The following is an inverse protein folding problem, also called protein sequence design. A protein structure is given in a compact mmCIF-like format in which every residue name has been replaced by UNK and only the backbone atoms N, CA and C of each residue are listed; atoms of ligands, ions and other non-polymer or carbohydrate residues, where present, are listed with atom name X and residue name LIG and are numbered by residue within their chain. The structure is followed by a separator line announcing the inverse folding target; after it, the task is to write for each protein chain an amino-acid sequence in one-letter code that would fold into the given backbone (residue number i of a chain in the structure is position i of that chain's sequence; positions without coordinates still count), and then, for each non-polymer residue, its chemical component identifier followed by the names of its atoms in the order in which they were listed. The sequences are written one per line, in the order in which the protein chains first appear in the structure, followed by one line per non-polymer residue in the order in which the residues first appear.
data_IF_651691645783
#
_entry.id   IF_651691645783
#
_cell.length_a   1.000
_cell.length_b   1.000
_cell.length_c   1.000
_cell.angle_alpha   90.00
_cell.angle_beta   90.00
_cell.angle_gamma   90.00
#
_symmetry.space_group_name_H-M   'P 1'
#
loop_
_entity.id
_entity.type
_entity.pdbx_description
1 polymer ?
#
# COMPACT_ATOMS: atom_id res chain seq x y z
N UNK A 1 21.01 -15.57 7.00
CA UNK A 1 20.07 -15.47 4.88
C UNK A 1 20.99 -14.22 4.46
N UNK A 2 20.66 -12.86 5.41
CA UNK A 2 20.69 -11.56 5.32
C UNK A 2 22.77 -11.55 5.35
N UNK A 3 23.10 -12.49 6.54
CA UNK A 3 24.68 -12.00 6.47
C UNK A 3 25.03 -12.60 4.99
N UNK A 4 24.77 -13.45 4.27
CA UNK A 4 25.15 -14.15 2.83
C UNK A 4 25.14 -13.03 2.07
N UNK A 5 23.88 -11.93 2.08
CA UNK A 5 24.24 -11.10 1.25
C UNK A 5 25.29 -9.67 1.63
N UNK A 6 25.74 -9.86 2.95
CA UNK A 6 26.95 -9.08 3.24
C UNK A 6 27.72 -9.40 2.49
N UNK A 7 28.50 -11.01 2.10
CA UNK A 7 29.61 -11.34 1.70
C UNK A 7 29.40 -11.55 0.39
N UNK A 8 31.12 -10.69 -0.21
CA UNK A 8 31.05 -11.34 -1.63
C UNK A 8 31.17 -12.32 -2.30
N UNK A 9 29.68 -12.79 -2.55
CA UNK A 9 29.55 -13.92 -2.92
C UNK A 9 28.79 -13.78 -4.09
N UNK A 10 29.10 -15.11 -4.66
CA UNK A 10 28.38 -15.56 -6.30
C UNK A 10 26.90 -15.94 -6.10
N UNK A 11 25.93 -15.42 -6.46
CA UNK A 11 24.66 -16.05 -6.29
C UNK A 11 23.93 -15.84 -7.75
N UNK A 12 22.96 -17.14 -7.86
CA UNK A 12 22.35 -17.31 -9.11
C UNK A 12 21.12 -17.02 -8.47
N UNK A 13 20.44 -16.68 -9.72
CA UNK A 13 18.78 -16.13 -10.00
C UNK A 13 18.61 -16.88 -11.16
N UNK A 14 17.64 -17.73 -10.66
CA UNK A 14 17.09 -18.55 -12.39
C UNK A 14 15.24 -18.52 -11.72
N UNK A 15 14.49 -18.35 -13.00
CA UNK A 15 12.99 -18.49 -12.54
C UNK A 15 12.29 -17.70 -11.63
N UNK A 16 12.67 -16.50 -11.35
CA UNK A 16 12.14 -15.72 -10.04
C UNK A 16 12.83 -16.32 -8.57
N UNK A 17 13.84 -17.38 -8.44
CA UNK A 17 14.14 -17.80 -7.38
C UNK A 17 15.53 -17.59 -6.78
N UNK A 18 15.78 -17.35 -5.84
CA UNK A 18 17.48 -17.14 -5.76
C UNK A 18 17.67 -18.71 -5.11
N UNK A 19 19.36 -18.43 -5.33
CA UNK A 19 19.73 -19.97 -5.24
C UNK A 19 21.20 -19.34 -4.80
N UNK A 20 21.41 -19.91 -3.41
CA UNK A 20 23.11 -19.54 -2.95
C UNK A 20 24.04 -20.59 -3.03
N UNK A 21 25.15 -20.21 -3.67
CA UNK A 21 26.43 -21.00 -3.10
C UNK A 21 26.28 -22.38 -2.06
N UNK A 22 26.38 -23.33 -2.17
CA UNK A 22 26.39 -24.81 -1.31
C UNK A 22 28.02 -24.33 -1.06
N UNK A 23 28.24 -24.40 0.40
CA UNK A 23 29.92 -24.25 0.64
C UNK A 23 29.88 -25.76 0.97
N UNK A 24 30.95 -25.84 0.76
CA UNK A 24 31.92 -26.84 -0.05
C UNK A 24 32.34 -27.87 1.19
N UNK A 25 30.99 -27.99 2.13
CA UNK A 25 30.75 -29.54 3.61
C UNK A 25 31.18 -31.14 2.03
N UNK A 26 32.63 -31.48 2.68
CA UNK A 26 32.19 -32.88 2.00
C UNK A 26 31.37 -34.00 2.61
N UNK A 27 30.55 -33.55 3.39
CA UNK A 27 29.48 -34.45 4.11
C UNK A 27 28.49 -33.86 3.08
N UNK A 28 27.90 -33.05 2.91
CA UNK A 28 26.61 -32.29 1.78
C UNK A 28 27.18 -32.58 0.53
N UNK A 29 28.22 -32.54 0.02
CA UNK A 29 28.75 -33.30 -1.37
C UNK A 29 28.28 -34.86 -1.66
N UNK A 30 28.56 -35.93 -0.83
CA UNK A 30 27.93 -37.01 -0.85
C UNK A 30 25.90 -37.17 -0.48
N UNK A 31 25.33 -36.17 0.22
CA UNK A 31 24.12 -35.98 -0.18
C UNK A 31 23.80 -35.86 -1.02
N UNK A 32 24.97 -34.69 -2.17
CA UNK A 32 23.99 -34.30 -3.36
C UNK A 32 24.68 -35.22 -4.74
N UNK A 33 25.27 -36.42 -4.25
CA UNK A 33 25.50 -37.71 -5.15
C UNK A 33 23.97 -38.86 -5.64
N UNK A 34 23.07 -38.03 -4.60
CA UNK A 34 21.62 -38.99 -4.74
C UNK A 34 21.56 -38.86 -6.37
N UNK A 35 21.15 -39.65 -7.00
CA UNK A 35 20.40 -39.61 -8.51
C UNK A 35 19.20 -39.13 -8.92
N UNK A 36 18.21 -38.48 -7.69
CA UNK A 36 17.14 -37.94 -7.57
C UNK A 36 17.06 -36.42 -7.84
N UNK A 37 18.31 -35.62 -7.90
CA UNK A 37 18.37 -34.58 -7.26
C UNK A 37 19.06 -33.01 -8.30
N UNK A 38 20.55 -33.76 -9.14
CA UNK A 38 20.21 -32.16 -10.26
C UNK A 38 19.74 -32.55 -11.40
N UNK A 39 19.31 -31.42 -11.24
CA UNK A 39 18.69 -30.84 -12.90
C UNK A 39 20.27 -29.82 -13.52
N UNK A 40 20.39 -30.52 -14.67
CA UNK A 40 21.59 -29.23 -15.12
C UNK A 40 20.35 -28.66 -16.46
N UNK A 41 21.21 -27.36 -15.89
CA UNK A 41 20.61 -26.31 -16.92
C UNK A 41 20.69 -26.61 -18.17
N UNK A 42 18.82 -27.18 -19.05
CA UNK A 42 19.21 -27.47 -20.19
C UNK A 42 17.94 -29.09 -20.38
N UNK A 43 17.50 -29.70 -19.90
CA UNK A 43 16.56 -30.18 -19.77
C UNK A 43 15.14 -29.89 -18.99
N UNK A 44 14.05 -30.72 -20.33
CA UNK A 44 12.85 -30.26 -19.76
C UNK A 44 12.16 -31.11 -18.71
N UNK A 45 12.09 -30.39 -18.04
CA UNK A 45 11.68 -31.17 -16.83
C UNK A 45 10.74 -30.36 -15.88
N UNK A 46 8.75 -31.03 -16.09
CA UNK A 46 7.58 -30.40 -15.62
C UNK A 46 7.49 -29.64 -14.30
N UNK A 47 7.04 -28.69 -13.93
CA UNK A 47 6.24 -28.54 -12.72
C UNK A 47 7.06 -28.27 -11.46
N UNK A 48 8.27 -29.27 -11.21
CA UNK A 48 8.95 -28.64 -9.61
C UNK A 48 9.93 -28.05 -10.35
N UNK A 49 10.25 -27.15 -9.52
CA UNK A 49 11.64 -26.51 -9.71
C UNK A 49 12.96 -27.35 -9.21
N UNK A 50 13.64 -26.82 -9.41
CA UNK A 50 14.49 -28.23 -8.48
C UNK A 50 15.52 -27.16 -7.27
N UNK A 51 15.52 -27.90 -6.75
CA UNK A 51 16.22 -27.58 -5.34
C UNK A 51 17.49 -27.29 -5.51
N UNK A 52 18.16 -27.99 -6.51
CA UNK A 52 19.76 -28.10 -6.96
C UNK A 52 19.95 -27.37 -8.20
N UNK A 53 20.94 -26.58 -8.47
CA UNK A 53 21.24 -26.28 -10.13
C UNK A 53 22.70 -26.24 -9.78
N UNK A 54 23.63 -27.10 -10.94
CA UNK A 54 25.02 -26.79 -10.89
C UNK A 54 24.91 -26.20 -12.09
N UNK A 55 26.05 -25.00 -11.88
CA UNK A 55 26.35 -23.45 -12.88
C UNK A 55 27.84 -23.82 -12.46
N UNK A 56 28.82 -23.94 -13.46
CA UNK A 56 30.02 -23.72 -13.73
C UNK A 56 30.65 -24.30 -12.85
N UNK A 57 30.20 -25.83 -12.26
CA UNK A 57 30.89 -26.84 -11.22
C UNK A 57 30.72 -26.35 -10.27
N UNK A 58 29.92 -25.38 -9.61
CA UNK A 58 29.05 -24.85 -8.44
C UNK A 58 27.98 -25.58 -8.17
N UNK A 59 27.70 -25.80 -7.19
CA UNK A 59 26.26 -26.54 -7.26
C UNK A 59 25.50 -24.92 -6.11
N UNK A 60 24.33 -24.84 -6.09
CA UNK A 60 23.71 -23.73 -5.72
C UNK A 60 22.00 -24.24 -5.08
N UNK A 61 22.38 -24.05 -3.79
CA UNK A 61 20.46 -24.54 -3.35
C UNK A 61 19.47 -23.17 -3.42
N UNK A 62 18.21 -23.57 -3.93
CA UNK A 62 16.90 -23.08 -3.58
C UNK A 62 16.80 -22.32 -2.33
N UNK A 63 17.21 -21.10 -2.26
CA UNK A 63 16.90 -20.21 -0.78
C UNK A 63 15.53 -19.33 -0.92
N UNK A 64 15.21 -18.94 -1.78
CA UNK A 64 13.96 -17.78 -1.47
C UNK A 64 13.42 -17.49 -2.66
N UNK A 65 12.02 -17.52 -3.04
CA UNK A 65 11.22 -16.30 -4.45
C UNK A 65 11.80 -14.73 -3.96
N UNK A 66 12.28 -14.15 -5.21
CA UNK A 66 12.42 -12.91 -5.53
C UNK A 66 11.11 -12.09 -5.35
N UNK A 67 9.97 -12.53 -5.48
CA UNK A 67 8.77 -11.87 -4.94
C UNK A 67 8.52 -12.15 -3.49
N UNK A 68 8.62 -12.82 -2.89
CA UNK A 68 8.49 -13.44 -1.57
C UNK A 68 9.49 -12.03 -0.67
N UNK A 69 10.98 -12.09 -1.02
CA UNK A 69 11.64 -10.79 -0.32
C UNK A 69 11.24 -9.67 -0.51
N UNK A 70 10.96 -9.39 -1.56
CA UNK A 70 10.35 -8.22 -2.09
C UNK A 70 8.71 -7.41 -1.00
N UNK A 71 7.98 -8.89 -1.27
CA UNK A 71 6.92 -8.58 -0.86
C UNK A 71 6.24 -8.52 0.39
N UNK A 72 7.41 -9.24 1.38
CA UNK A 72 7.59 -9.38 2.49
C UNK A 72 8.55 -8.52 3.18
N UNK A 73 8.68 -7.42 2.58
CA UNK A 73 10.48 -6.23 3.21
C UNK A 73 9.75 -5.78 4.22
N UNK A 74 8.30 -5.14 4.17
CA UNK A 74 7.78 -4.45 4.92
C UNK A 74 7.89 -5.18 6.39
N UNK A 75 7.66 -6.46 6.34
CA UNK A 75 7.93 -7.12 7.69
C UNK A 75 8.76 -7.80 8.27
N UNK A 76 9.79 -8.25 7.17
CA UNK A 76 10.87 -8.31 7.83
C UNK A 76 11.57 -7.13 8.49
N UNK A 77 11.98 -6.23 7.71
CA UNK A 77 12.32 -4.83 7.85
C UNK A 77 11.49 -3.34 8.13
N UNK A 78 10.29 -3.41 9.31
CA UNK A 78 10.01 -2.32 9.08
C UNK A 78 10.33 -0.99 9.36
N UNK A 79 11.18 -1.00 10.13
CA UNK A 79 12.25 0.23 10.64
C UNK A 79 12.64 0.54 9.14
N UNK A 80 13.45 -0.05 8.67
CA UNK A 80 14.10 -0.20 7.33
C UNK A 80 13.16 0.63 5.91
N UNK A 81 12.02 0.12 6.02
CA UNK A 81 10.98 0.11 5.23
C UNK A 81 10.35 1.79 5.44
N UNK A 82 10.03 1.99 6.75
CA UNK A 82 9.59 3.00 7.12
C UNK A 82 10.41 4.48 6.79
N UNK A 83 11.88 4.24 7.10
CA UNK A 83 13.14 5.32 6.75
C UNK A 83 12.89 5.37 5.18
N UNK A 84 12.55 4.56 4.47
CA UNK A 84 12.73 4.39 3.00
C UNK A 84 11.59 5.20 2.40
N UNK A 85 10.41 4.79 3.41
CA UNK A 85 9.14 5.51 2.58
C UNK A 85 9.41 7.05 2.65
N UNK A 86 9.75 7.54 3.81
CA UNK A 86 9.75 8.55 4.58
C UNK A 86 10.85 9.75 3.40
N UNK A 87 12.15 9.29 3.36
CA UNK A 87 12.83 9.58 1.82
C UNK A 87 11.94 9.51 0.53
N UNK A 88 11.44 8.59 0.13
CA UNK A 88 10.68 8.71 -0.85
C UNK A 88 9.53 9.87 -0.95
N UNK A 89 9.00 10.27 0.28
CA UNK A 89 7.83 10.88 0.10
C UNK A 89 8.48 12.35 0.37
N UNK A 90 9.55 12.84 0.53
CA UNK A 90 10.42 14.00 0.70
C UNK A 90 10.71 14.16 -0.49
N UNK A 91 11.84 13.07 -0.97
CA UNK A 91 12.35 13.28 -2.45
C UNK A 91 11.02 13.57 -3.34
N UNK A 92 9.63 13.15 -3.46
CA UNK A 92 8.51 13.32 -4.10
C UNK A 92 7.58 14.56 -3.87
N UNK A 93 7.92 15.12 -2.52
CA UNK A 93 7.08 16.10 -1.96
C UNK A 93 5.59 15.74 -2.08
N UNK A 94 5.97 14.09 -1.19
CA UNK A 94 4.26 13.61 -1.30
C UNK A 94 3.69 13.78 0.23
N UNK A 95 4.28 15.51 1.00
CA UNK A 95 3.78 14.86 2.48
C UNK A 95 2.60 15.04 3.31
N UNK A 96 2.45 14.95 4.01
CA UNK A 96 1.19 14.67 4.84
C UNK A 96 0.09 15.42 4.65
N UNK A 97 0.14 16.86 4.26
CA UNK A 97 -0.96 17.50 3.45
C UNK A 97 -1.56 17.03 2.32
N UNK A 98 -1.53 15.84 1.69
CA UNK A 98 -2.15 14.95 0.98
C UNK A 98 -3.06 13.94 1.70
N UNK A 99 -2.88 13.48 2.64
CA UNK A 99 -3.58 12.78 3.26
C UNK A 99 -5.36 13.80 3.61
N UNK A 100 -5.99 12.57 3.23
CA UNK A 100 -7.47 13.01 3.45
C UNK A 100 -8.15 12.80 4.70
N UNK A 101 -9.13 13.27 5.38
CA UNK A 101 -10.04 13.15 6.63
C UNK A 101 -10.09 11.94 6.27
N UNK A 102 -9.68 10.85 7.49
CA UNK A 102 -10.05 9.50 7.58
C UNK A 102 -11.33 9.39 8.12
N UNK A 103 -12.49 9.68 7.78
CA UNK A 103 -13.84 9.54 8.17
C UNK A 103 -13.98 7.86 9.21
N UNK A 104 -14.10 8.48 10.48
CA UNK A 104 -14.25 7.03 11.24
C UNK A 104 -15.65 6.29 10.76
N UNK A 105 -15.17 4.56 10.04
CA UNK A 105 -16.47 3.93 9.46
C UNK A 105 -17.34 3.92 11.08
N UNK A 106 -17.19 4.09 11.90
CA UNK A 106 -18.00 4.23 12.92
C UNK A 106 -19.01 5.33 13.26
N UNK A 107 -18.52 6.14 12.67
CA UNK A 107 -18.82 7.78 13.35
C UNK A 107 -20.12 7.26 11.39
N UNK A 108 -19.71 7.25 10.45
CA UNK A 108 -20.51 7.15 9.21
C UNK A 108 -21.40 5.93 9.43
N UNK A 109 -21.27 5.11 10.24
CA UNK A 109 -22.36 4.16 10.77
C UNK A 109 -23.24 4.69 11.42
N UNK A 110 -23.09 5.03 12.60
CA UNK A 110 -23.97 5.79 13.27
C UNK A 110 -24.79 7.38 12.63
N UNK A 111 -23.77 8.18 11.60
CA UNK A 111 -24.64 9.08 11.37
C UNK A 111 -25.75 8.80 10.22
N UNK A 112 -25.18 7.26 9.04
CA UNK A 112 -25.97 7.57 8.37
C UNK A 112 -26.89 5.94 8.25
N UNK A 113 -26.68 5.30 9.27
CA UNK A 113 -27.70 3.81 9.84
C UNK A 113 -28.13 3.83 10.64
N UNK A 114 -27.54 4.75 11.74
CA UNK A 114 -28.38 4.94 13.28
C UNK A 114 -29.25 6.28 13.61
N UNK A 115 -28.93 7.09 13.34
CA UNK A 115 -29.17 8.34 13.71
C UNK A 115 -30.68 8.78 12.58
N UNK A 116 -30.67 8.58 11.42
CA UNK A 116 -32.08 8.70 10.77
C UNK A 116 -32.96 7.71 10.98
N UNK A 117 -33.12 7.03 12.00
CA UNK A 117 -34.37 5.95 13.05
C UNK A 117 -34.69 6.75 14.19
N UNK A 118 -33.73 8.44 14.27
CA UNK A 118 -34.22 8.62 15.75
C UNK A 118 -35.09 10.37 15.35
N UNK A 119 -34.69 10.63 14.15
CA UNK A 119 -35.18 12.03 13.79
C UNK A 119 -36.20 11.97 13.83
N UNK A 120 -37.31 12.82 14.46
CA UNK A 120 -38.64 13.10 14.35
C UNK A 120 -38.99 14.13 12.95
N UNK A 121 -39.72 13.65 12.37
CA UNK A 121 -40.55 14.56 11.34
C UNK A 121 -41.24 15.50 11.39
N UNK A 122 -41.97 16.66 11.78
CA UNK A 122 -42.96 17.22 11.51
C UNK A 122 -43.84 16.95 10.24
N UNK A 123 -44.95 15.85 10.59
CA UNK A 123 -45.54 15.74 9.36
C UNK A 123 -45.86 14.27 8.56
N UNK A 124 -47.01 14.05 8.55
CA UNK A 124 -47.87 12.61 8.46
C UNK A 124 -46.88 11.92 6.84
N UNK A 125 -45.59 12.14 6.62
CA UNK A 125 -45.06 11.47 5.18
C UNK A 125 -44.87 10.38 5.77
N UNK A 126 -45.32 9.11 4.80
CA UNK A 126 -44.59 7.50 4.59
C UNK A 126 -43.02 7.44 5.16
N UNK A 127 -42.25 6.39 6.02
CA UNK A 127 -41.20 6.04 6.18
C UNK A 127 -40.35 6.37 4.97
N UNK A 128 -39.61 6.90 3.93
CA UNK A 128 -39.10 6.86 3.33
C UNK A 128 -37.79 7.22 4.08
N UNK A 129 -36.47 6.36 3.37
CA UNK A 129 -34.76 6.13 4.03
C UNK A 129 -34.44 8.06 3.47
N UNK A 130 -34.18 8.42 4.39
CA UNK A 130 -33.15 9.38 3.81
C UNK A 130 -32.40 8.84 3.06
N UNK A 131 -32.28 10.15 2.21
CA UNK A 131 -30.55 9.91 1.63
C UNK A 131 -29.54 10.32 2.60
N UNK A 132 -28.46 9.84 2.27
CA UNK A 132 -27.35 10.06 2.83
C UNK A 132 -26.65 12.00 2.98
N UNK A 133 -27.26 12.55 1.59
CA UNK A 133 -26.43 14.11 1.65
C UNK A 133 -28.12 14.45 2.54
N UNK A 134 -29.19 14.21 2.64
CA UNK A 134 -30.57 14.98 3.10
C UNK A 134 -30.21 14.67 4.81
N UNK A 135 -29.60 13.50 5.31
CA UNK A 135 -29.21 13.59 6.43
C UNK A 135 -28.43 14.92 6.80
N UNK A 136 -27.26 14.80 5.86
CA UNK A 136 -26.32 16.23 6.11
C UNK A 136 -26.69 17.71 6.52
N UNK A 137 -27.62 17.74 5.16
CA UNK A 137 -28.78 18.98 4.91
C UNK A 137 -29.38 19.36 6.37
N UNK A 138 -30.20 18.20 6.67
CA UNK A 138 -30.68 18.41 8.17
C UNK A 138 -30.05 18.79 9.31
N UNK A 139 -28.69 17.63 9.37
CA UNK A 139 -27.76 18.61 10.12
C UNK A 139 -27.57 19.92 10.14
N UNK A 140 -26.89 20.24 9.33
CA UNK A 140 -26.90 21.65 8.60
C UNK A 140 -27.46 22.51 9.23
N UNK A 141 -29.07 22.32 8.41
CA UNK A 141 -29.80 23.26 9.20
C UNK A 141 -29.85 23.62 10.61
N UNK A 142 -29.70 22.33 11.72
CA UNK A 142 -30.32 22.42 12.97
C UNK A 142 -28.71 22.95 13.51
N UNK A 143 -27.49 22.31 12.90
CA UNK A 143 -26.46 22.51 13.56
C UNK A 143 -25.71 24.04 12.89
N UNK A 144 -25.16 24.87 13.69
CA UNK A 144 -24.26 26.19 12.86
C UNK A 144 -22.75 25.49 13.40
N UNK A 145 -22.64 25.28 11.86
CA UNK A 145 -20.74 24.96 11.73
C UNK A 145 -19.93 25.68 11.80
N UNK A 146 -18.78 26.23 12.39
CA UNK A 146 -18.21 27.06 12.53
C UNK A 146 -17.63 26.44 11.21
N UNK A 147 -17.05 28.40 10.66
CA UNK A 147 -16.35 28.41 9.51
C UNK A 147 -15.15 27.88 8.82
N UNK A 148 -14.13 27.46 10.50
CA UNK A 148 -13.16 26.57 9.80
C UNK A 148 -13.10 25.72 9.35
N UNK A 149 -14.31 24.25 9.41
CA UNK A 149 -14.71 22.97 8.64
C UNK A 149 -15.34 23.40 7.18
N UNK A 150 -15.74 24.63 6.91
CA UNK A 150 -16.23 24.64 5.44
C UNK A 150 -14.33 25.18 4.91
N UNK A 151 -13.79 25.63 5.69
CA UNK A 151 -11.95 25.97 5.00
C UNK A 151 -11.64 24.56 4.72
N UNK A 152 -11.00 23.84 5.91
CA UNK A 152 -10.63 22.06 5.75
C UNK A 152 -11.63 21.68 4.52
N UNK A 153 -13.00 21.65 4.23
CA UNK A 153 -13.23 21.14 3.63
C UNK A 153 -13.29 21.40 1.96
N UNK A 154 -13.09 22.62 1.79
CA UNK A 154 -12.53 23.34 0.94
C UNK A 154 -10.93 23.10 0.21
N UNK A 155 -10.03 22.68 1.32
CA UNK A 155 -9.08 22.14 1.25
C UNK A 155 -8.67 20.81 1.00
N UNK A 156 -9.57 19.98 1.50
CA UNK A 156 -9.68 18.78 1.29
C UNK A 156 -10.44 18.43 -0.18
N UNK A 157 -10.85 19.30 -1.12
CA UNK A 157 -11.55 19.03 -2.31
C UNK A 157 -11.01 19.49 -3.00
N UNK A 158 -9.68 20.39 -2.82
CA UNK A 158 -8.56 20.73 -3.99
C UNK A 158 -7.98 19.59 -4.36
N UNK A 159 -8.10 19.34 -5.61
CA UNK A 159 -7.36 18.44 -6.20
C UNK A 159 -6.29 18.65 -7.11
N UNK A 160 -6.01 19.91 -7.14
CA UNK A 160 -4.33 20.05 -7.73
C UNK A 160 -3.79 19.50 -7.07
N UNK A 161 -3.70 19.55 -5.84
CA UNK A 161 -2.40 19.19 -5.01
C UNK A 161 -2.26 17.62 -5.67
N UNK A 162 -3.12 16.38 -5.91
CA UNK A 162 -3.04 15.64 -5.73
C UNK A 162 -2.72 15.14 -7.34
N UNK A 163 -3.45 15.91 -8.42
CA UNK A 163 -2.81 15.83 -9.95
C UNK A 163 -1.47 16.08 -9.54
N UNK A 164 -0.85 17.44 -9.53
CA UNK A 164 0.67 17.60 -9.45
C UNK A 164 1.34 16.84 -8.87
N UNK A 165 1.15 16.25 -7.41
CA UNK A 165 1.66 14.66 -6.82
C UNK A 165 1.74 13.30 -8.13
N UNK A 166 0.53 13.16 -8.12
CA UNK A 166 0.27 12.15 -9.46
C UNK A 166 1.21 12.56 -10.42
N UNK A 167 1.32 13.62 -11.30
CA UNK A 167 2.32 14.30 -12.34
C UNK A 167 3.87 13.99 -11.97
N UNK A 168 3.99 14.63 -10.87
CA UNK A 168 5.53 14.25 -10.12
C UNK A 168 6.01 12.72 -10.19
N UNK A 169 5.01 12.20 -10.38
CA UNK A 169 5.39 10.43 -9.90
C UNK A 169 5.06 9.99 -11.32
N UNK A 170 4.68 10.55 -12.41
CA UNK A 170 4.36 9.92 -13.87
C UNK A 170 5.87 10.42 -14.44
N UNK A 171 6.30 11.36 -13.95
CA UNK A 171 7.42 11.93 -14.90
C UNK A 171 8.43 11.59 -14.55
N UNK A 172 8.73 10.94 -13.09
CA UNK A 172 9.94 10.47 -12.87
C UNK A 172 9.98 8.46 -13.38
N UNK A 173 9.04 8.72 -14.01
CA UNK A 173 9.12 7.44 -14.90
C UNK A 173 9.87 5.88 -14.41
N UNK A 174 9.24 4.64 -13.87
CA UNK A 174 9.42 3.94 -13.54
C UNK A 174 9.57 2.66 -14.10
N UNK A 175 9.40 2.12 -14.47
CA UNK A 175 9.89 0.87 -15.44
C UNK A 175 9.62 -0.20 -14.28
N UNK A 176 8.93 -1.36 -14.32
CA UNK A 176 9.35 -2.81 -13.19
C UNK A 176 10.23 -3.22 -13.83
N UNK A 177 11.44 -3.53 -12.95
CA UNK A 177 12.48 -3.83 -13.11
C UNK A 177 12.42 -5.78 -13.09
N UNK A 178 12.75 -6.22 -14.35
CA UNK A 178 12.67 -7.76 -14.02
C UNK A 178 13.31 -8.12 -13.46
N UNK A 179 13.51 -9.28 -12.59
CA UNK A 179 14.65 -9.96 -12.04
C UNK A 179 15.37 -10.19 -13.02
N UNK A 180 16.60 -10.26 -12.26
CA UNK A 180 18.00 -10.52 -13.10
C UNK A 180 17.62 -12.23 -13.31
N UNK A 181 18.29 -12.74 -14.42
CA UNK A 181 18.38 -14.11 -14.49
C UNK A 181 20.19 -14.19 -14.99
N UNK A 182 20.64 -15.76 -14.00
CA UNK A 182 21.77 -16.29 -14.17
C UNK A 182 23.24 -16.07 -13.09
N UNK A 183 24.15 -15.75 -13.17
CA UNK A 183 25.09 -15.68 -12.22
C UNK A 183 25.00 -13.90 -11.50
N UNK A 184 25.35 -14.02 -10.77
CA UNK A 184 25.61 -12.64 -10.47
C UNK A 184 26.11 -12.36 -8.99
N UNK A 185 27.15 -11.35 -8.58
CA UNK A 185 27.45 -11.18 -7.54
C UNK A 185 26.58 -10.43 -6.49
N UNK A 186 26.62 -10.49 -5.31
CA UNK A 186 25.81 -9.79 -4.16
C UNK A 186 25.22 -8.74 -3.93
N UNK A 187 26.73 -7.70 -4.12
CA UNK A 187 26.24 -6.50 -4.78
C UNK A 187 25.63 -5.83 -6.20
N UNK A 188 25.55 -6.76 -7.01
CA UNK A 188 24.80 -6.60 -8.17
C UNK A 188 23.59 -6.76 -7.68
N UNK A 189 23.07 -7.91 -7.53
CA UNK A 189 22.17 -7.67 -6.74
C UNK A 189 21.16 -7.25 -5.81
N UNK A 190 21.93 -6.86 -4.76
CA UNK A 190 21.95 -5.77 -3.88
C UNK A 190 21.05 -4.77 -4.48
N UNK A 191 21.93 -3.86 -5.25
CA UNK A 191 21.38 -2.72 -6.62
C UNK A 191 20.56 -2.79 -7.15
N UNK A 192 19.79 -4.08 -8.06
CA UNK A 192 19.07 -4.45 -8.63
C UNK A 192 17.62 -4.79 -7.61
N UNK A 193 17.77 -5.14 -6.23
CA UNK A 193 16.56 -5.49 -5.13
C UNK A 193 16.43 -3.89 -4.31
N UNK A 194 17.42 -2.97 -3.71
CA UNK A 194 16.86 -1.69 -3.82
C UNK A 194 16.23 -0.97 -4.89
N UNK A 195 16.74 -1.02 -6.12
CA UNK A 195 15.87 -0.66 -7.56
C UNK A 195 14.29 -0.85 -7.20
N UNK A 196 14.29 -2.50 -6.86
CA UNK A 196 12.91 -3.05 -7.13
C UNK A 196 12.01 -2.55 -6.31
N UNK A 197 12.78 -2.56 -4.72
CA UNK A 197 11.78 -2.04 -3.49
C UNK A 197 11.58 -0.47 -3.94
N UNK A 198 12.16 0.12 -4.21
CA UNK A 198 11.60 1.63 -4.71
C UNK A 198 11.08 2.10 -5.72
N UNK A 199 11.06 0.64 -6.63
CA UNK A 199 10.02 0.68 -7.41
C UNK A 199 8.20 0.36 -7.11
N UNK A 200 8.68 -1.05 -5.87
CA UNK A 200 7.31 -1.27 -5.76
C UNK A 200 7.06 -0.12 -4.44
N UNK A 201 7.38 0.74 -4.00
CA UNK A 201 7.24 1.61 -2.95
C UNK A 201 6.45 3.14 -3.43
N UNK A 202 6.91 3.53 -5.01
CA UNK A 202 6.41 4.14 -5.69
C UNK A 202 4.81 3.86 -6.48
N UNK A 203 4.84 2.85 -6.67
CA UNK A 203 3.10 2.01 -6.98
C UNK A 203 2.52 2.09 -5.68
N UNK A 204 2.96 1.81 -4.96
CA UNK A 204 2.28 1.27 -3.79
C UNK A 204 1.34 3.21 -3.51
N UNK A 205 2.29 3.87 -3.64
CA UNK A 205 2.64 5.18 -3.58
C UNK A 205 1.48 5.70 -4.68
N UNK A 206 1.52 5.68 -5.61
CA UNK A 206 0.90 6.28 -6.90
C UNK A 206 -0.48 5.36 -6.82
N UNK A 207 -1.23 4.47 -6.10
CA UNK A 207 -2.20 3.46 -6.04
C UNK A 207 -2.86 4.61 -5.47
N UNK A 208 -2.26 4.37 -3.98
CA UNK A 208 -2.45 5.27 -2.80
C UNK A 208 -3.24 6.50 -3.20
N UNK A 209 -2.64 7.83 -3.72
CA UNK A 209 -2.84 8.50 -4.90
C UNK A 209 -4.23 8.52 -5.47
N UNK A 210 -4.30 7.79 -6.38
CA UNK A 210 -5.09 7.29 -7.11
C UNK A 210 -6.47 7.16 -6.25
N UNK A 211 -6.27 6.52 -5.67
CA UNK A 211 -7.27 6.28 -4.86
C UNK A 211 -8.21 7.22 -4.33
N UNK A 212 -7.41 8.13 -3.59
CA UNK A 212 -7.35 9.20 -2.51
C UNK A 212 -8.04 10.78 -3.21
N UNK A 213 -7.78 10.53 -4.51
CA UNK A 213 -8.11 11.39 -6.08
C UNK A 213 -9.50 10.79 -6.14
N UNK A 214 -9.87 9.69 -6.63
CA UNK A 214 -10.78 8.68 -6.59
C UNK A 214 -12.05 9.05 -5.69
N UNK A 215 -11.69 9.02 -4.32
CA UNK A 215 -12.24 9.13 -2.88
C UNK A 215 -13.18 10.87 -2.50
N UNK A 216 -12.05 11.72 -3.13
CA UNK A 216 -12.15 13.53 -3.36
C UNK A 216 -13.29 13.64 -4.14
N UNK A 217 -12.89 13.13 -5.44
CA UNK A 217 -13.77 13.22 -6.75
C UNK A 217 -15.87 12.97 -6.24
N UNK A 218 -15.54 11.82 -5.76
CA UNK A 218 -16.83 11.32 -5.03
C UNK A 218 -17.51 12.13 -4.15
N UNK A 219 -16.75 13.05 -3.36
CA UNK A 219 -16.88 13.67 -2.19
C UNK A 219 -17.17 15.12 -2.67
N UNK A 220 -16.44 15.84 -3.90
CA UNK A 220 -16.72 16.83 -4.24
C UNK A 220 -18.16 16.98 -4.92
N UNK A 221 -18.29 15.79 -5.48
CA UNK A 221 -20.09 15.81 -6.59
C UNK A 221 -20.98 15.50 -5.40
N UNK A 222 -20.28 15.53 -4.05
CA UNK A 222 -21.54 15.20 -2.87
C UNK A 222 -21.84 16.64 -1.83
N UNK A 223 -21.05 17.85 -2.51
CA UNK A 223 -21.55 19.23 -2.24
C UNK A 223 -20.55 19.57 -0.64
N UNK A 224 -19.44 20.18 -0.73
CA UNK A 224 -18.70 21.05 0.49
C UNK A 224 -19.28 21.30 1.84
N UNK A 225 -20.72 21.64 1.23
CA UNK A 225 -21.41 22.01 2.62
C UNK A 225 -21.05 21.00 3.85
N UNK A 226 -21.41 19.59 2.87
CA UNK A 226 -21.88 18.27 3.58
C UNK A 226 -20.52 17.76 3.95
N UNK A 227 -19.67 17.90 3.42
CA UNK A 227 -18.13 17.37 3.97
C UNK A 227 -18.09 18.24 5.10
N UNK A 228 -18.22 19.13 5.03
CA UNK A 228 -17.71 20.22 6.47
C UNK A 228 -18.93 19.76 7.45
N UNK A 229 -20.26 19.42 7.69
CA UNK A 229 -20.78 18.97 8.64
C UNK A 229 -19.95 17.56 9.05
N UNK A 230 -19.55 16.64 8.33
CA UNK A 230 -18.73 15.78 8.68
C UNK A 230 -17.89 15.76 9.42
N UNK A 231 -17.06 16.89 8.85
CA UNK A 231 -15.30 17.25 9.58
C UNK A 231 -15.59 17.93 10.58
N UNK A 232 -16.79 18.06 11.28
CA UNK A 232 -17.28 19.09 12.08
C UNK A 232 -17.23 18.24 13.22
N UNK A 233 -18.33 16.92 12.79
CA UNK A 233 -19.03 15.70 13.67
C UNK A 233 -18.07 14.95 14.10
N UNK A 234 -16.59 14.14 13.17
CA UNK A 234 -15.63 13.89 13.50
C UNK A 234 -14.92 14.64 14.41
N UNK A 235 -14.57 16.02 14.26
CA UNK A 235 -13.60 16.47 15.43
C UNK A 235 -14.72 17.10 16.39
N UNK A 236 -15.26 17.00 16.94
CA UNK A 236 -16.69 16.61 18.04
C UNK A 236 -16.59 15.54 18.83
N UNK A 237 -16.56 14.67 17.98
CA UNK A 237 -17.05 13.44 18.61
C UNK A 237 -18.46 13.44 19.26
N UNK A 238 -19.29 14.09 19.33
CA UNK A 238 -20.43 14.06 19.50
C UNK A 238 -21.40 14.92 18.54
N UNK A 239 -23.18 14.50 18.93
CA UNK A 239 -24.08 14.91 18.29
C UNK A 239 -25.23 14.95 18.89
N UNK A 240 -25.80 15.75 19.26
CA UNK A 240 -27.29 16.13 19.50
C UNK A 240 -28.10 16.37 18.92
N UNK A 241 -28.96 15.64 18.46
CA UNK A 241 -30.28 16.19 17.35
C UNK A 241 -31.91 15.59 18.00
N UNK A 242 -33.02 16.57 18.26
CA UNK A 242 -34.23 16.43 18.44
C UNK A 242 -34.61 14.84 19.95
N UNK A 243 -33.03 15.18 20.52
CA UNK A 243 -32.96 14.36 21.64
C UNK A 243 -32.62 12.58 21.26
N UNK A 244 -32.07 12.80 20.20
CA UNK A 244 -30.61 11.67 20.31
C UNK A 244 -29.62 12.01 20.05
N UNK A 245 -28.83 11.63 20.63
CA UNK A 245 -27.18 11.68 20.44
C UNK A 245 -26.24 10.78 20.65
N UNK A 246 -25.05 10.76 20.71
CA UNK A 246 -24.11 9.94 20.46
C UNK A 246 -22.41 10.88 21.08
N UNK A 247 -21.84 9.95 22.21
CA UNK A 247 -20.60 10.39 22.43
C UNK A 247 -19.35 10.00 22.42
#
# INVERSE_FOLDING_TARGET
MWRLLEADLEILVHRGSLYLPLLYDPEILEETRNPALPVTLGAPSGRDFPSFLSVQDRLFVRAVSISSLVDNYPVLFPREHADRRRLLLEQYSLTADLGGVALDPQLVTIVFHVLPHFLRRDGLSRRRRLGEGEILDLIRERVKIPPRFNQEARRFLDLNPLQEALHRLETASFSPLPPPEGLMSTAGFRAWWQKALTVRLLAEERARLLKELKDREQWAAAQEDRLAVLLYLAAKGSLELDGFGFR
#
